data_IF_974246731360
#
_entry.id   IF_974246731360
#
_cell.length_a   1.000
_cell.length_b   1.000
_cell.length_c   1.000
_cell.angle_alpha   90.00
_cell.angle_beta   90.00
_cell.angle_gamma   90.00
#
_symmetry.space_group_name_H-M   'P 1'
#
loop_
_entity.id
_entity.type
_entity.pdbx_description
1 polymer ?
#
# COMPACT_ATOMS: atom_id res chain seq x y z
N UNK A 1 52.33 61.53 8.95
CA UNK A 1 51.77 60.29 9.21
C UNK A 1 52.02 59.19 10.63
N UNK A 2 52.13 59.48 11.91
CA UNK A 2 51.41 58.67 12.62
C UNK A 2 51.39 57.07 12.72
N UNK A 3 51.37 56.64 13.60
CA UNK A 3 52.02 56.71 14.91
C UNK A 3 52.50 55.33 15.93
N UNK A 4 53.11 55.59 17.12
CA UNK A 4 53.73 54.66 17.68
C UNK A 4 52.37 53.53 18.13
N UNK A 5 52.92 52.57 19.52
CA UNK A 5 53.80 51.53 19.74
C UNK A 5 53.40 49.94 20.53
N UNK A 6 54.06 49.06 20.55
CA UNK A 6 53.49 47.75 21.48
C UNK A 6 52.45 47.82 22.42
N UNK A 7 51.94 46.54 22.69
CA UNK A 7 51.34 45.92 23.41
C UNK A 7 51.21 44.20 23.42
N UNK A 8 51.85 43.87 23.88
CA UNK A 8 51.76 42.95 25.20
C UNK A 8 49.95 42.21 25.90
N UNK A 9 50.72 41.21 26.05
CA UNK A 9 49.53 40.30 27.58
C UNK A 9 48.45 38.93 26.48
N UNK A 10 48.92 37.63 26.95
CA UNK A 10 48.50 36.79 27.59
C UNK A 10 47.21 36.26 27.36
N UNK A 11 47.22 35.22 26.87
CA UNK A 11 46.79 33.79 27.53
C UNK A 11 45.85 33.54 27.63
N UNK A 12 44.95 32.49 26.86
CA UNK A 12 43.97 31.09 27.94
C UNK A 12 44.82 29.78 26.46
N UNK A 13 45.08 29.24 27.34
CA UNK A 13 44.97 27.86 26.75
C UNK A 13 43.84 27.21 27.18
N UNK A 14 42.64 27.24 26.06
CA UNK A 14 41.47 26.37 26.54
C UNK A 14 41.68 25.13 25.86
N UNK A 15 42.02 23.72 26.99
CA UNK A 15 41.63 22.21 26.53
C UNK A 15 40.58 22.12 26.13
N UNK A 16 40.35 21.99 24.84
CA UNK A 16 39.37 21.67 24.24
C UNK A 16 39.49 19.96 23.74
N UNK A 17 39.38 19.22 25.64
CA UNK A 17 39.24 17.54 25.70
C UNK A 17 38.26 17.52 24.66
N UNK A 18 38.84 16.75 23.15
CA UNK A 18 37.87 16.40 22.35
C UNK A 18 36.83 15.44 22.77
N UNK A 19 35.97 15.77 23.28
CA UNK A 19 34.56 14.89 23.23
C UNK A 19 34.29 14.81 22.23
N UNK A 20 34.97 13.28 21.62
CA UNK A 20 33.89 12.75 20.88
C UNK A 20 33.09 12.46 21.66
N UNK A 21 31.86 13.12 21.17
CA UNK A 21 30.09 12.87 21.14
C UNK A 21 30.53 11.15 20.07
N UNK A 22 30.68 10.29 20.87
CA UNK A 22 30.46 9.37 19.82
C UNK A 22 29.10 9.15 19.60
N UNK A 23 28.33 9.73 18.79
CA UNK A 23 27.08 10.03 17.98
C UNK A 23 26.19 8.61 17.96
N UNK A 24 25.63 8.39 19.17
CA UNK A 24 24.54 7.14 19.45
C UNK A 24 24.05 7.57 17.88
N UNK A 25 24.01 6.34 16.72
CA UNK A 25 23.13 6.80 15.90
C UNK A 25 21.64 6.85 16.69
N UNK A 26 21.08 8.04 16.62
CA UNK A 26 19.75 8.10 17.24
C UNK A 26 19.21 7.50 17.21
N UNK A 27 18.48 6.52 18.13
CA UNK A 27 18.02 5.44 18.76
C UNK A 27 16.53 5.80 17.38
N UNK A 28 16.36 4.96 16.29
CA UNK A 28 15.29 4.78 15.74
C UNK A 28 14.25 4.83 16.48
N UNK A 29 13.48 6.12 16.96
CA UNK A 29 12.24 5.85 17.99
C UNK A 29 11.53 4.67 17.37
N UNK A 30 11.68 3.96 18.03
CA UNK A 30 10.31 2.44 18.13
C UNK A 30 8.95 3.05 17.82
N UNK A 31 8.20 2.66 16.51
CA UNK A 31 7.27 3.14 16.22
C UNK A 31 6.07 2.32 16.97
N UNK A 32 5.09 2.87 17.91
CA UNK A 32 3.94 2.68 18.79
C UNK A 32 2.98 3.11 18.42
N UNK A 33 2.46 2.04 17.15
CA UNK A 33 1.19 2.66 16.38
C UNK A 33 -0.23 1.68 16.60
N UNK A 34 -1.20 2.38 16.94
CA UNK A 34 -2.57 2.12 16.83
C UNK A 34 -3.71 2.18 15.38
N UNK A 35 -3.64 0.88 14.79
CA UNK A 35 -4.56 1.44 13.43
C UNK A 35 -6.45 2.28 14.01
N UNK A 36 -6.46 3.23 13.01
CA UNK A 36 -7.80 3.82 12.82
C UNK A 36 -8.37 2.88 11.87
N UNK A 37 -8.81 2.60 11.88
CA UNK A 37 -10.56 1.57 11.12
C UNK A 37 -11.07 2.92 10.13
N UNK A 38 -11.76 4.22 11.11
CA UNK A 38 -12.53 4.86 9.91
C UNK A 38 -12.01 6.36 10.53
N UNK A 39 -11.10 7.05 9.52
CA UNK A 39 -10.82 8.43 10.09
C UNK A 39 -12.32 9.59 10.03
N UNK A 40 -13.26 9.29 9.07
CA UNK A 40 -14.87 9.80 9.60
C UNK A 40 -15.20 9.73 10.65
N UNK A 41 -15.18 9.09 11.91
CA UNK A 41 -15.40 9.03 13.04
C UNK A 41 -14.22 9.20 14.09
N UNK A 42 -12.88 10.08 13.46
CA UNK A 42 -12.44 10.69 14.40
C UNK A 42 -12.39 11.90 14.72
N UNK A 43 -11.86 12.37 15.87
CA UNK A 43 -11.91 13.98 15.86
C UNK A 43 -10.52 13.95 16.37
N UNK A 44 -9.85 15.44 16.76
CA UNK A 44 -9.22 15.83 17.39
C UNK A 44 -8.83 15.67 18.87
N UNK A 45 -9.48 15.76 19.48
CA UNK A 45 -9.50 14.66 20.90
C UNK A 45 -9.16 13.41 20.99
N UNK A 46 -10.11 12.46 19.79
CA UNK A 46 -9.05 11.14 20.10
C UNK A 46 -7.43 11.24 19.81
N UNK A 47 -7.20 11.73 18.81
CA UNK A 47 -5.80 12.04 18.69
C UNK A 47 -4.62 12.08 20.01
N UNK A 48 -5.22 13.49 20.59
CA UNK A 48 -4.96 13.98 21.51
C UNK A 48 -4.89 12.60 22.64
N UNK A 49 -6.30 12.07 23.26
CA UNK A 49 -6.18 10.96 23.82
C UNK A 49 -5.36 9.71 23.52
N UNK A 50 -4.99 8.99 22.42
CA UNK A 50 -4.14 8.37 21.26
C UNK A 50 -2.63 8.99 22.06
N UNK A 51 -2.06 10.02 22.01
CA UNK A 51 -0.64 10.92 22.20
C UNK A 51 -0.71 10.35 24.02
N UNK A 52 -1.77 10.50 24.67
CA UNK A 52 -1.33 10.61 26.31
C UNK A 52 -1.45 9.09 26.23
N UNK A 53 -1.82 8.38 25.52
CA UNK A 53 -1.36 6.76 25.88
C UNK A 53 0.00 6.18 25.77
N UNK A 54 0.88 7.40 25.06
CA UNK A 54 2.45 7.02 24.82
C UNK A 54 1.91 6.28 23.04
N UNK A 55 1.37 6.23 22.36
CA UNK A 55 1.08 6.29 21.23
C UNK A 55 1.82 7.24 20.48
N UNK A 56 2.82 7.10 19.43
CA UNK A 56 3.47 8.12 18.67
C UNK A 56 3.43 8.23 17.43
N UNK A 57 2.26 7.07 16.63
CA UNK A 57 2.18 6.89 15.15
C UNK A 57 0.43 6.64 14.98
N UNK A 58 -0.01 6.88 14.16
CA UNK A 58 -1.10 5.95 13.64
C UNK A 58 -1.05 5.50 12.24
N UNK A 59 -1.97 4.62 12.42
CA UNK A 59 -1.98 4.00 10.84
C UNK A 59 -3.40 4.57 10.39
N UNK A 60 -3.69 5.37 9.61
CA UNK A 60 -4.96 5.57 8.84
C UNK A 60 -5.39 4.60 7.86
N UNK A 61 -6.47 4.14 7.86
CA UNK A 61 -7.43 3.63 7.09
C UNK A 61 -8.24 4.17 5.98
N UNK A 62 -7.44 4.63 4.89
CA UNK A 62 -8.02 5.09 3.77
C UNK A 62 -8.99 4.64 2.84
N UNK A 63 -10.81 5.10 3.27
CA UNK A 63 -11.30 5.17 2.21
C UNK A 63 -11.45 5.40 0.85
N UNK A 64 -11.05 4.91 0.23
CA UNK A 64 -11.09 5.14 -1.14
C UNK A 64 -12.13 5.64 -2.07
N UNK A 65 -12.99 5.55 -1.62
CA UNK A 65 -14.86 6.44 -2.07
C UNK A 65 -14.55 7.71 -1.62
N UNK A 66 -14.28 8.00 -0.15
CA UNK A 66 -13.92 9.22 0.53
C UNK A 66 -12.99 9.87 -0.62
N UNK A 67 -11.75 9.61 -0.53
CA UNK A 67 -11.08 10.57 -1.64
C UNK A 67 -11.20 10.71 -2.87
N UNK A 68 -11.90 9.62 -3.80
CA UNK A 68 -12.14 9.70 -5.43
C UNK A 68 -13.77 9.26 -5.34
N UNK A 69 -14.39 10.00 -4.70
CA UNK A 69 -16.44 9.67 -5.31
C UNK A 69 -17.00 9.41 -6.67
N UNK A 70 -16.07 9.92 -7.58
CA UNK A 70 -16.70 9.89 -8.60
C UNK A 70 -15.23 9.68 -9.61
N UNK A 71 -14.99 9.21 -10.71
CA UNK A 71 -13.72 8.76 -11.17
C UNK A 71 -13.04 10.20 -12.32
N UNK A 72 -11.75 10.37 -11.42
CA UNK A 72 -10.70 11.13 -11.49
C UNK A 72 -11.23 12.62 -10.67
N UNK A 73 -12.15 12.32 -9.81
CA UNK A 73 -12.47 13.59 -9.55
C UNK A 73 -12.13 13.34 -8.08
N UNK A 74 -10.95 13.83 -7.28
CA UNK A 74 -10.27 13.83 -6.04
C UNK A 74 -10.92 14.88 -5.04
N UNK A 75 -10.97 14.24 -3.33
CA UNK A 75 -11.57 15.20 -2.84
C UNK A 75 -10.32 14.69 -1.55
N UNK A 76 -9.30 15.76 -0.57
CA UNK A 76 -8.59 15.30 0.44
C UNK A 76 -9.09 15.89 1.90
N UNK A 77 -10.22 16.63 1.83
CA UNK A 77 -10.52 17.55 2.77
C UNK A 77 -10.78 16.81 4.56
N UNK A 78 -10.88 15.31 4.05
CA UNK A 78 -11.14 14.61 5.60
C UNK A 78 -9.93 13.97 5.91
N UNK A 79 -9.50 13.53 4.70
CA UNK A 79 -7.94 13.52 5.13
C UNK A 79 -6.36 14.57 5.50
N UNK A 80 -6.90 15.50 4.97
CA UNK A 80 -6.48 16.61 5.37
C UNK A 80 -6.01 17.71 6.56
N UNK A 81 -7.88 17.18 7.11
CA UNK A 81 -8.05 17.69 8.66
C UNK A 81 -7.38 16.65 9.78
N UNK A 82 -7.91 15.03 9.35
CA UNK A 82 -6.58 14.13 10.39
C UNK A 82 -5.81 14.12 10.10
N UNK A 83 -5.14 14.62 9.02
CA UNK A 83 -3.54 14.93 9.23
C UNK A 83 -2.85 15.81 10.01
N UNK A 84 -4.18 17.16 10.01
CA UNK A 84 -3.78 18.22 10.97
C UNK A 84 -4.27 18.00 12.40
N UNK A 85 -5.14 17.22 13.20
CA UNK A 85 -4.91 16.53 13.84
C UNK A 85 -3.80 15.52 14.58
N UNK A 86 -3.61 15.24 13.88
CA UNK A 86 -2.01 14.53 14.02
C UNK A 86 -0.88 15.47 14.52
N UNK A 87 -0.47 16.10 13.39
CA UNK A 87 0.39 16.95 13.79
C UNK A 87 -0.03 17.70 14.76
N UNK A 88 -0.81 18.33 15.50
CA UNK A 88 -1.35 19.22 16.71
C UNK A 88 -1.21 18.36 17.74
N UNK A 89 -1.39 16.82 17.34
CA UNK A 89 -1.31 15.47 18.89
C UNK A 89 0.54 15.12 18.66
N UNK A 90 1.26 15.90 18.08
CA UNK A 90 2.50 15.53 17.60
C UNK A 90 3.24 13.91 17.54
N UNK A 91 1.90 13.90 16.69
CA UNK A 91 2.21 12.09 16.28
C UNK A 91 2.73 11.84 14.92
N UNK A 92 3.06 10.53 14.83
CA UNK A 92 3.36 10.61 12.95
C UNK A 92 2.43 9.72 12.45
N UNK A 93 2.20 9.72 11.24
CA UNK A 93 1.01 8.81 10.78
C UNK A 93 1.65 7.69 9.13
N UNK A 94 1.13 6.75 9.27
CA UNK A 94 0.95 6.21 8.01
C UNK A 94 -0.16 5.78 7.25
N UNK A 95 0.30 5.81 6.20
CA UNK A 95 -1.30 5.47 5.19
C UNK A 95 -1.78 3.80 4.66
N UNK A 96 -3.24 3.81 4.98
CA UNK A 96 -2.95 2.00 4.56
C UNK A 96 -4.45 2.35 3.79
N UNK A 97 -3.92 1.68 2.27
CA UNK A 97 -4.38 1.87 1.46
C UNK A 97 -5.00 0.37 1.07
N UNK A 98 -6.48 0.55 1.35
CA UNK A 98 -7.30 -0.71 1.23
C UNK A 98 -8.33 -0.57 -0.41
N UNK A 99 -8.21 -1.98 -1.18
CA UNK A 99 -9.28 -2.46 -2.08
C UNK A 99 -10.09 -3.06 -1.58
N UNK A 100 -11.63 -2.36 -1.32
CA UNK A 100 -12.90 -3.50 -1.15
C UNK A 100 -14.05 -2.95 -0.09
N UNK A 101 -13.90 -3.09 1.30
CA UNK A 101 -15.21 -2.72 1.65
C UNK A 101 -15.76 -1.09 1.90
N UNK A 102 -14.57 -0.23 1.21
CA UNK A 102 -14.78 1.50 1.18
C UNK A 102 -14.52 1.97 -0.25
N UNK A 103 -14.29 1.15 -1.08
CA UNK A 103 -14.48 1.20 -2.64
C UNK A 103 -14.98 2.56 -3.33
N UNK A 104 -14.85 2.91 -4.10
CA UNK A 104 -16.20 4.14 -4.66
C UNK A 104 -16.99 3.04 -5.37
N UNK A 105 -18.29 3.74 -5.70
CA UNK A 105 -19.55 3.08 -5.64
C UNK A 105 -19.24 3.00 -7.79
N UNK A 106 -18.68 3.67 -8.28
CA UNK A 106 -18.13 3.26 -9.45
C UNK A 106 -16.90 1.88 -10.05
N UNK A 107 -16.49 1.06 -8.38
CA UNK A 107 -15.53 0.32 -9.13
C UNK A 107 -16.41 -0.83 -8.70
N UNK A 108 -16.91 -1.92 -9.71
CA UNK A 108 -18.24 -2.66 -9.70
C UNK A 108 -18.03 -4.05 -10.47
N UNK A 109 -16.61 -4.06 -10.53
CA UNK A 109 -15.98 -5.52 -11.08
C UNK A 109 -15.47 -6.10 -9.79
N UNK A 110 -15.17 -7.34 -9.52
CA UNK A 110 -15.44 -8.44 -8.07
C UNK A 110 -15.18 -9.42 -8.92
N UNK A 111 -13.95 -10.42 -7.90
CA UNK A 111 -14.09 -12.02 -7.83
C UNK A 111 -15.47 -12.65 -7.47
N UNK A 112 -15.59 -13.11 -8.54
CA UNK A 112 -17.41 -13.64 -8.41
C UNK A 112 -17.10 -14.96 -7.88
N UNK A 113 -17.68 -15.59 -6.70
CA UNK A 113 -18.57 -16.99 -6.17
C UNK A 113 -19.24 -18.08 -7.97
N UNK A 114 -19.12 -18.80 -7.12
CA UNK A 114 -20.18 -20.00 -8.03
C UNK A 114 -21.57 -19.62 -8.15
N UNK A 115 -22.31 -18.92 -7.42
CA UNK A 115 -23.51 -18.61 -7.19
C UNK A 115 -23.56 -16.93 -7.81
N UNK A 116 -22.55 -16.25 -8.30
CA UNK A 116 -22.66 -14.93 -8.92
C UNK A 116 -22.24 -13.53 -7.51
N UNK A 117 -22.13 -13.94 -6.80
CA UNK A 117 -21.58 -13.28 -5.67
C UNK A 117 -20.61 -12.63 -4.98
N UNK A 118 -20.07 -11.46 -4.97
CA UNK A 118 -18.58 -11.01 -4.56
C UNK A 118 -18.07 -12.06 -3.43
N UNK A 119 -16.70 -13.03 -3.86
CA UNK A 119 -16.05 -13.19 -3.11
C UNK A 119 -15.50 -12.57 -1.96
N UNK A 120 -15.78 -13.04 -0.81
CA UNK A 120 -15.22 -11.77 0.41
C UNK A 120 -16.11 -11.81 1.02
N UNK A 121 -17.43 -11.35 0.64
CA UNK A 121 -18.66 -10.98 1.27
C UNK A 121 -19.38 -9.40 1.04
N UNK A 122 -18.52 -9.07 2.44
CA UNK A 122 -18.53 -7.26 2.86
C UNK A 122 -17.27 -6.74 2.29
N UNK A 123 -16.13 -7.66 2.36
CA UNK A 123 -14.93 -6.80 1.55
C UNK A 123 -14.71 -8.01 0.28
N UNK A 124 -15.40 -7.32 -0.40
CA UNK A 124 -15.12 -7.86 -1.78
C UNK A 124 -13.90 -7.96 -2.29
N UNK A 125 -13.07 -8.99 -2.51
CA UNK A 125 -12.44 -9.31 -3.49
C UNK A 125 -12.11 -9.14 -5.11
N UNK A 126 -11.06 -7.64 -5.12
CA UNK A 126 -10.80 -7.31 -6.71
C UNK A 126 -10.53 -8.46 -7.49
N UNK A 127 -10.64 -8.66 -9.18
CA UNK A 127 -10.45 -9.53 -9.87
C UNK A 127 -8.96 -9.24 -9.88
N UNK A 128 -8.17 -9.76 -9.59
CA UNK A 128 -6.25 -9.44 -9.27
C UNK A 128 -5.85 -9.03 -10.75
N UNK A 129 -6.66 -9.14 -11.56
CA UNK A 129 -5.36 -8.62 -13.24
C UNK A 129 -6.26 -7.89 -14.14
N UNK A 130 -7.60 -7.26 -13.50
CA UNK A 130 -8.07 -6.11 -13.93
C UNK A 130 -7.46 -4.91 -13.92
N UNK A 131 -6.35 -4.65 -15.39
CA UNK A 131 -5.91 -3.69 -15.49
C UNK A 131 -6.47 -2.23 -15.41
N UNK A 132 -7.38 -2.59 -15.51
CA UNK A 132 -8.77 -0.83 -15.66
C UNK A 132 -8.63 -0.52 -14.07
N UNK A 133 -9.18 -1.44 -13.55
CA UNK A 133 -9.23 -1.04 -12.04
C UNK A 133 -7.87 -1.03 -11.59
N UNK A 134 -6.59 -1.15 -11.53
CA UNK A 134 -5.46 -1.70 -10.81
C UNK A 134 -4.94 -0.60 -11.67
N UNK A 135 -5.25 0.24 -12.84
CA UNK A 135 -4.96 1.47 -13.08
C UNK A 135 -5.46 2.67 -12.22
N UNK A 136 -7.18 2.63 -12.21
CA UNK A 136 -7.74 3.10 -11.38
C UNK A 136 -6.75 3.64 -9.81
N UNK A 137 -6.94 2.38 -9.23
CA UNK A 137 -5.96 2.13 -7.61
C UNK A 137 -4.98 2.50 -7.95
N UNK A 138 -3.71 2.51 -8.54
CA UNK A 138 -2.48 3.28 -8.91
C UNK A 138 -2.64 4.64 -8.38
N UNK A 139 -3.71 5.22 -9.27
CA UNK A 139 -3.59 6.79 -9.53
C UNK A 139 -4.11 7.02 -8.16
N UNK A 140 -5.10 6.41 -7.51
CA UNK A 140 -5.62 7.07 -6.14
C UNK A 140 -4.24 6.90 -5.35
N UNK A 141 -3.61 6.17 -5.26
CA UNK A 141 -2.28 6.01 -4.65
C UNK A 141 -1.65 6.64 -4.76
N UNK A 142 -0.87 7.13 -5.73
CA UNK A 142 -0.32 7.94 -6.41
C UNK A 142 -0.47 9.56 -6.02
N UNK A 143 -1.67 9.90 -6.40
CA UNK A 143 -2.41 10.75 -5.94
C UNK A 143 -2.48 11.39 -4.51
N UNK A 144 -2.79 10.46 -3.58
CA UNK A 144 -2.79 10.83 -1.99
C UNK A 144 -1.28 10.40 -1.62
N UNK A 145 -0.34 9.92 -1.98
CA UNK A 145 0.93 9.93 -1.30
C UNK A 145 1.01 11.00 -1.84
N UNK A 146 0.93 11.34 -2.95
CA UNK A 146 1.81 12.77 -3.51
C UNK A 146 1.76 14.11 -2.74
N UNK A 147 0.69 14.25 -1.86
CA UNK A 147 0.41 15.43 -0.97
C UNK A 147 1.59 15.35 0.06
N UNK A 148 1.99 14.34 0.48
CA UNK A 148 2.90 14.10 1.61
C UNK A 148 4.20 13.44 1.78
N UNK A 149 4.73 13.57 0.36
CA UNK A 149 6.57 13.24 0.43
C UNK A 149 7.14 13.90 0.79
N UNK A 150 7.02 15.64 1.24
CA UNK A 150 8.11 16.09 1.95
C UNK A 150 7.15 16.56 3.29
N UNK A 151 6.20 16.10 3.78
CA UNK A 151 6.15 15.55 5.23
C UNK A 151 7.46 14.61 5.87
N UNK A 152 7.36 15.49 7.40
CA UNK A 152 8.21 14.95 8.01
C UNK A 152 7.58 13.85 8.98
N UNK A 153 6.21 14.06 8.82
CA UNK A 153 5.29 12.76 9.82
C UNK A 153 4.88 12.47 9.41
N UNK A 154 5.14 11.90 8.02
CA UNK A 154 4.52 10.78 7.18
C UNK A 154 5.71 9.71 7.14
N UNK A 155 5.49 8.72 8.08
CA UNK A 155 6.47 7.65 7.92
C UNK A 155 6.25 6.31 7.04
N UNK A 156 5.17 6.47 5.99
CA UNK A 156 4.59 5.49 5.09
C UNK A 156 3.65 4.39 4.65
N UNK A 157 3.77 3.99 3.79
CA UNK A 157 2.68 3.68 3.65
C UNK A 157 1.96 2.13 3.29
N UNK A 158 0.95 1.24 3.81
CA UNK A 158 0.25 -0.17 3.05
C UNK A 158 -0.02 0.31 1.53
N UNK A 159 0.61 -0.56 1.04
CA UNK A 159 -0.29 -0.31 -0.50
C UNK A 159 -0.37 -1.60 -0.63
N UNK A 160 -1.51 -2.17 -1.33
CA UNK A 160 -2.30 -3.19 -1.90
C UNK A 160 -2.29 -4.01 -0.68
N UNK A 161 -3.42 -2.99 0.57
CA UNK A 161 -4.20 -4.12 1.55
C UNK A 161 -5.28 -3.91 0.67
N UNK A 162 -6.31 -4.98 1.34
CA UNK A 162 -7.39 -5.32 0.28
C UNK A 162 -7.21 -6.44 -1.39
N UNK A 163 -6.26 -5.63 -1.84
CA UNK A 163 -5.69 -6.86 -3.17
C UNK A 163 -5.08 -7.69 -2.80
N UNK A 164 -4.08 -7.69 -1.86
CA UNK A 164 -3.21 -8.68 -1.63
C UNK A 164 -4.40 -10.11 -0.17
N UNK A 165 -5.51 -8.69 0.43
CA UNK A 165 -6.35 -9.78 1.35
C UNK A 165 -6.80 -10.52 0.73
N UNK A 166 -7.57 -10.34 -0.55
CA UNK A 166 -8.14 -11.01 -1.42
C UNK A 166 -8.06 -12.34 -1.84
N UNK A 167 -6.65 -12.83 -1.96
CA UNK A 167 -6.10 -13.94 -1.60
C UNK A 167 -6.14 -15.06 -0.66
N UNK A 168 -6.66 -14.49 0.48
CA UNK A 168 -7.01 -15.01 1.63
C UNK A 168 -8.59 -15.44 1.26
N UNK A 169 -9.24 -15.22 0.48
CA UNK A 169 -10.98 -15.04 0.68
C UNK A 169 -11.16 -15.95 -0.98
N UNK A 170 -10.17 -16.49 -1.56
CA UNK A 170 -10.40 -16.70 -3.02
C UNK A 170 -10.54 -15.81 -3.88
N UNK A 171 -9.78 -16.52 -5.12
CA UNK A 171 -10.05 -15.54 -6.33
C UNK A 171 -8.94 -15.87 -7.54
N UNK A 172 -9.21 -15.22 -8.44
CA UNK A 172 -8.24 -15.48 -9.70
C UNK A 172 -8.82 -16.18 -10.70
N UNK A 173 -10.43 -16.13 -10.77
CA UNK A 173 -11.06 -16.85 -11.87
C UNK A 173 -12.61 -16.20 -12.21
N UNK A 174 -11.76 -14.50 -11.98
CA UNK A 174 -12.77 -13.81 -13.32
C UNK A 174 -12.38 -13.46 -14.39
N UNK A 175 -12.82 -13.04 -15.77
CA UNK A 175 -12.64 -13.21 -16.56
C UNK A 175 -10.84 -12.69 -16.88
N UNK A 176 -10.91 -11.54 -16.47
CA UNK A 176 -9.31 -10.61 -16.59
C UNK A 176 -8.17 -12.19 -16.22
N UNK A 177 -8.70 -13.08 -15.58
CA UNK A 177 -7.67 -13.32 -14.68
C UNK A 177 -7.39 -14.64 -15.20
N UNK A 178 -8.15 -15.29 -15.72
CA UNK A 178 -8.33 -16.48 -16.73
C UNK A 178 -7.38 -15.76 -18.04
N UNK A 179 -7.55 -14.72 -18.92
CA UNK A 179 -6.52 -14.52 -19.82
C UNK A 179 -5.70 -13.84 -19.66
N UNK A 180 -5.08 -13.12 -18.42
CA UNK A 180 -3.92 -13.28 -17.66
C UNK A 180 -3.11 -14.39 -18.00
N UNK A 181 -3.82 -15.57 -17.49
CA UNK A 181 -3.27 -16.54 -16.83
C UNK A 181 -2.99 -17.34 -18.35
N UNK A 182 -3.47 -17.37 -18.92
CA UNK A 182 -3.46 -17.59 -20.60
C UNK A 182 -2.37 -17.07 -21.77
N UNK A 183 -1.99 -16.09 -21.08
CA UNK A 183 -0.77 -14.95 -21.63
C UNK A 183 0.64 -15.47 -20.62
N UNK A 184 0.36 -15.74 -19.10
CA UNK A 184 1.37 -16.01 -19.01
C UNK A 184 1.82 -17.34 -19.43
N UNK A 185 0.69 -18.48 -19.83
CA UNK A 185 1.07 -19.98 -20.42
C UNK A 185 1.74 -19.69 -21.66
N UNK A 186 1.24 -18.50 -22.75
CA UNK A 186 1.48 -18.57 -23.36
C UNK A 186 3.33 -17.89 -23.36
N UNK A 187 3.55 -16.98 -22.47
CA UNK A 187 4.90 -16.55 -21.86
C UNK A 187 5.88 -17.26 -21.73
N UNK A 188 5.50 -18.56 -20.92
CA UNK A 188 5.97 -19.59 -20.61
C UNK A 188 6.62 -20.64 -21.41
N UNK A 189 5.58 -20.99 -22.73
CA UNK A 189 5.58 -21.63 -23.53
C UNK A 189 6.30 -21.23 -25.00
N UNK A 190 6.62 -19.52 -25.09
CA UNK A 190 6.84 -19.45 -25.84
C UNK A 190 5.60 -19.63 -27.00
N UNK A 191 4.35 -19.40 -26.75
CA UNK A 191 3.26 -19.86 -27.70
C UNK A 191 3.31 -21.02 -28.61
N UNK A 192 3.68 -22.02 -27.94
CA UNK A 192 3.91 -23.29 -28.44
C UNK A 192 2.66 -24.06 -27.65
N UNK A 193 1.44 -24.90 -28.00
CA UNK A 193 0.67 -25.36 -27.54
C UNK A 193 0.94 -27.01 -27.44
N UNK A 194 1.75 -26.72 -28.76
CA UNK A 194 2.36 -28.71 -28.58
C UNK A 194 3.31 -29.21 -26.98
N UNK A 195 3.97 -28.23 -26.41
CA UNK A 195 5.28 -28.32 -26.10
C UNK A 195 4.28 -28.32 -24.73
N UNK A 196 3.47 -27.34 -24.14
CA UNK A 196 2.31 -27.40 -23.27
C UNK A 196 1.76 -28.65 -23.03
N UNK A 197 1.07 -29.12 -24.20
CA UNK A 197 0.17 -30.12 -24.26
C UNK A 197 1.00 -31.56 -23.88
N UNK A 198 2.37 -31.81 -24.63
CA UNK A 198 3.53 -32.43 -24.00
C UNK A 198 3.91 -33.16 -22.45
N UNK A 199 3.94 -31.62 -22.02
CA UNK A 199 4.26 -31.47 -20.61
C UNK A 199 3.63 -31.64 -19.77
N UNK A 200 2.10 -31.41 -20.21
CA UNK A 200 0.71 -31.55 -18.82
C UNK A 200 0.05 -32.64 -19.69
N UNK A 201 0.46 -33.46 -21.00
CA UNK A 201 -0.51 -34.64 -21.37
C UNK A 201 -2.15 -34.15 -21.45
N UNK A 202 -1.62 -33.26 -22.16
CA UNK A 202 -2.88 -32.62 -22.88
C UNK A 202 -3.03 -32.72 -24.19
N UNK A 203 -4.38 -32.44 -24.98
CA UNK A 203 -4.68 -32.42 -26.15
C UNK A 203 -5.25 -30.78 -26.65
N UNK A 204 -4.59 -29.88 -25.97
CA UNK A 204 -5.30 -28.22 -26.39
C UNK A 204 -5.21 -28.28 -28.02
N UNK A 205 -6.31 -27.52 -28.88
CA UNK A 205 -5.75 -26.96 -29.82
C UNK A 205 -5.22 -25.56 -29.65
N UNK A 206 -5.32 -24.91 -28.82
CA UNK A 206 -4.90 -23.35 -28.47
C UNK A 206 -4.86 -23.32 -26.94
N UNK A 207 -4.64 -22.32 -26.41
CA UNK A 207 -4.61 -21.59 -25.25
C UNK A 207 -5.91 -21.15 -25.13
N UNK A 208 -6.78 -20.85 -25.46
CA UNK A 208 -7.95 -20.36 -25.17
C UNK A 208 -9.13 -21.20 -24.49
N UNK A 209 -8.37 -22.75 -24.76
CA UNK A 209 -9.17 -24.11 -24.29
C UNK A 209 -8.83 -24.16 -22.84
N UNK A 210 -7.89 -23.69 -22.06
CA UNK A 210 -7.51 -23.46 -20.83
C UNK A 210 -7.88 -22.71 -19.86
N UNK A 211 -8.14 -23.36 -19.11
CA UNK A 211 -9.20 -22.65 -17.78
C UNK A 211 -8.08 -22.98 -16.48
N UNK A 212 -8.07 -21.98 -15.65
CA UNK A 212 -7.42 -22.37 -14.62
C UNK A 212 -8.12 -23.64 -13.53
N UNK A 213 -7.62 -24.36 -12.57
CA UNK A 213 -8.43 -25.52 -12.36
C UNK A 213 -9.25 -25.30 -11.01
N UNK A 214 -10.16 -25.81 -11.56
CA UNK A 214 -11.51 -26.11 -10.59
C UNK A 214 -11.40 -26.12 -9.36
N UNK A 215 -9.89 -27.17 -8.36
CA UNK A 215 -9.79 -26.87 -7.45
C UNK A 215 -8.10 -27.12 -7.09
N UNK A 216 -7.09 -26.24 -6.50
CA UNK A 216 -6.29 -26.31 -5.75
C UNK A 216 -5.43 -27.62 -6.07
N UNK A 217 -6.33 -28.74 -5.71
CA UNK A 217 -5.71 -30.21 -5.90
C UNK A 217 -5.51 -31.10 -6.93
N UNK A 218 -6.20 -30.09 -8.37
CA UNK A 218 -5.93 -30.59 -9.90
C UNK A 218 -4.81 -30.34 -10.75
N UNK A 219 -4.03 -29.36 -10.11
CA UNK A 219 -2.23 -29.44 -10.78
C UNK A 219 -1.82 -28.22 -10.56
N UNK A 220 -1.14 -28.68 -9.82
CA UNK A 220 -1.10 -27.67 -8.42
C UNK A 220 0.11 -26.78 -9.17
N UNK A 221 1.35 -26.74 -10.04
CA UNK A 221 2.31 -26.09 -10.52
C UNK A 221 2.10 -25.00 -10.97
N UNK A 222 1.56 -24.93 -12.77
CA UNK A 222 1.33 -23.66 -13.46
C UNK A 222 0.80 -22.13 -12.59
N UNK A 223 -0.66 -22.77 -12.09
CA UNK A 223 -1.66 -21.83 -11.39
C UNK A 223 -1.27 -21.02 -10.50
N UNK A 224 -0.64 -22.61 -9.24
CA UNK A 224 0.15 -21.38 -8.08
C UNK A 224 1.18 -20.70 -9.03
N UNK A 225 1.95 -20.86 -9.34
CA UNK A 225 3.28 -20.30 -10.13
C UNK A 225 2.70 -18.63 -11.10
N UNK A 226 1.32 -18.93 -10.83
CA UNK A 226 0.75 -17.57 -11.61
C UNK A 226 0.37 -16.79 -10.45
N UNK A 227 -0.70 -17.17 -9.40
CA UNK A 227 -1.10 -16.60 -8.39
C UNK A 227 0.17 -15.87 -7.63
N UNK A 228 1.11 -16.84 -7.54
CA UNK A 228 2.41 -16.28 -6.41
C UNK A 228 3.40 -15.58 -6.99
#
# INVERSE_FOLDING_TARGET
MNTKPLLWIILLLLVISSITVVAHPESQQKIWSVQIWNISQMSESDYFLLASYGVNTVELQLYWGFIEPSPGNFTFSLLLQNINWIDEAGLNYILIFWYGPFDPYWITTYELGANGLPIGGSTPSPPWWNLTDMNCYIVYVNRTISLFLNDSHFLGAYVNYGWLDAFWYGGGYSKPDVEMFRNYLKSVFNNNITKLNEIWGTNYTNFSQIYPPTSYSQNPTAWFYFEE
#
